data_IF_603834436945
#
_entry.id   IF_603834436945
#
_cell.length_a   1.000
_cell.length_b   1.000
_cell.length_c   1.000
_cell.angle_alpha   90.00
_cell.angle_beta   90.00
_cell.angle_gamma   90.00
#
_symmetry.space_group_name_H-M   'P 1'
#
loop_
_entity.id
_entity.type
_entity.pdbx_description
1 polymer ?
#
# COMPACT_ATOMS: atom_id res chain seq x y z
N UNK A 1 20.48 41.04 21.31
CA UNK A 1 19.66 40.35 20.01
C UNK A 1 20.35 38.71 20.51
N UNK A 2 19.67 38.07 21.21
CA UNK A 2 19.76 36.89 21.50
C UNK A 2 19.45 36.12 20.00
N UNK A 3 20.30 34.85 19.56
CA UNK A 3 20.05 34.13 18.70
C UNK A 3 18.85 33.30 19.11
N UNK A 4 18.04 32.61 18.30
CA UNK A 4 17.50 31.52 18.90
C UNK A 4 18.34 29.92 18.89
N UNK A 5 18.28 29.53 19.85
CA UNK A 5 19.13 28.13 20.48
C UNK A 5 18.53 27.11 19.25
N UNK A 6 18.73 27.05 18.52
CA UNK A 6 18.35 25.57 17.34
C UNK A 6 18.07 24.85 18.14
N UNK A 7 17.36 23.56 19.29
CA UNK A 7 17.55 22.30 19.34
C UNK A 7 18.10 21.38 19.11
N UNK A 8 19.20 20.63 19.25
CA UNK A 8 19.89 19.27 18.45
C UNK A 8 18.83 18.29 18.12
N UNK A 9 18.58 17.99 16.87
CA UNK A 9 17.22 16.97 16.21
C UNK A 9 17.81 15.96 17.16
N UNK A 10 16.62 15.17 18.22
CA UNK A 10 17.27 13.52 18.40
C UNK A 10 17.42 12.62 17.86
N UNK A 11 18.35 12.02 18.14
CA UNK A 11 19.03 11.06 17.59
C UNK A 11 17.93 10.06 17.72
N UNK A 12 17.19 9.45 16.48
CA UNK A 12 16.25 7.97 16.62
C UNK A 12 15.04 8.39 15.62
N UNK A 13 15.19 9.57 15.53
CA UNK A 13 13.82 9.50 14.21
C UNK A 13 13.78 10.23 12.47
N UNK A 14 13.91 8.82 12.30
CA UNK A 14 14.19 8.61 10.76
C UNK A 14 13.21 8.92 10.36
N UNK A 15 13.40 10.55 9.62
CA UNK A 15 12.63 10.93 8.65
C UNK A 15 11.73 10.38 7.86
N UNK A 16 10.84 10.33 7.58
CA UNK A 16 9.66 9.67 6.69
C UNK A 16 10.10 9.94 5.08
N UNK A 17 10.71 10.97 4.60
CA UNK A 17 11.45 11.37 3.58
C UNK A 17 12.14 9.88 3.38
N UNK A 18 13.27 9.89 4.09
CA UNK A 18 14.24 9.27 4.15
C UNK A 18 14.54 7.42 4.20
N UNK A 19 12.92 7.40 5.04
CA UNK A 19 12.47 6.07 4.28
C UNK A 19 11.63 5.82 3.23
N UNK A 20 11.46 6.66 3.22
CA UNK A 20 10.36 6.87 1.66
C UNK A 20 11.40 6.50 0.71
N UNK A 21 12.54 7.03 0.71
CA UNK A 21 13.59 6.80 -0.20
C UNK A 21 14.04 5.68 -0.62
N UNK A 22 14.39 5.18 0.71
CA UNK A 22 14.98 3.68 0.73
C UNK A 22 14.03 2.99 0.48
N UNK A 23 12.77 3.17 0.48
CA UNK A 23 11.70 2.16 0.16
C UNK A 23 11.56 2.12 -1.07
N UNK A 24 11.70 2.99 -2.12
CA UNK A 24 11.81 3.19 -3.44
C UNK A 24 12.88 2.47 -4.40
N UNK A 25 13.84 2.40 -3.65
CA UNK A 25 14.75 1.40 -4.15
C UNK A 25 15.50 0.37 -4.03
N UNK A 26 14.98 -0.06 -2.94
CA UNK A 26 15.39 -1.55 -2.08
C UNK A 26 14.54 -2.35 -2.82
N UNK A 27 15.70 -3.77 -3.19
CA UNK A 27 15.53 -4.80 -3.45
C UNK A 27 14.09 -5.98 -2.03
N UNK A 28 13.98 -6.74 -2.69
CA UNK A 28 12.62 -7.43 -1.40
C UNK A 28 12.84 -7.65 -0.49
N UNK A 29 14.49 -8.67 -0.13
CA UNK A 29 15.25 -8.96 0.79
C UNK A 29 14.66 -7.48 1.39
N UNK A 30 14.98 -6.41 1.40
CA UNK A 30 15.52 -4.89 1.85
C UNK A 30 13.92 -4.71 2.59
N UNK A 31 12.83 -4.53 1.50
CA UNK A 31 11.90 -4.36 1.64
C UNK A 31 11.13 -5.25 2.59
N UNK A 32 11.28 -6.46 3.05
CA UNK A 32 11.27 -7.25 4.06
C UNK A 32 11.69 -6.94 5.35
N UNK A 33 12.66 -6.94 5.40
CA UNK A 33 13.39 -6.15 6.17
C UNK A 33 12.78 -5.20 6.79
N UNK A 34 12.74 -3.56 6.12
CA UNK A 34 11.65 -2.48 6.27
C UNK A 34 10.72 -3.27 7.37
N UNK A 35 9.86 -4.17 6.84
CA UNK A 35 8.50 -5.08 6.85
C UNK A 35 8.70 -5.43 8.14
N UNK A 36 9.59 -5.80 8.44
CA UNK A 36 9.67 -7.23 10.17
C UNK A 36 10.27 -5.75 11.02
N UNK A 37 11.30 -5.51 10.87
CA UNK A 37 11.24 -4.51 11.64
C UNK A 37 9.95 -3.23 12.07
N UNK A 38 9.45 -3.03 11.41
CA UNK A 38 8.06 -2.32 11.77
C UNK A 38 7.49 -2.60 12.85
N UNK A 39 7.25 -3.77 13.45
CA UNK A 39 5.99 -4.73 14.23
C UNK A 39 6.56 -3.83 15.75
N UNK A 40 7.18 -3.34 16.16
CA UNK A 40 7.22 -2.43 17.69
C UNK A 40 6.99 -1.37 17.46
N UNK A 41 6.94 -0.23 16.63
CA UNK A 41 6.39 0.94 17.26
C UNK A 41 4.94 1.09 16.78
N UNK A 42 4.03 0.96 17.19
CA UNK A 42 2.62 1.69 17.17
C UNK A 42 2.21 2.97 16.32
N UNK A 43 2.38 2.89 15.33
CA UNK A 43 1.78 4.45 14.78
C UNK A 43 3.00 4.49 13.94
N UNK A 44 4.13 3.84 12.95
CA UNK A 44 4.71 4.77 11.70
C UNK A 44 3.86 5.55 10.72
N UNK A 45 3.92 6.74 11.56
CA UNK A 45 4.40 7.81 10.64
C UNK A 45 3.16 8.17 9.99
N UNK A 46 2.69 7.55 8.60
CA UNK A 46 1.94 8.10 7.62
C UNK A 46 1.68 7.10 6.77
N UNK A 47 0.63 6.73 5.93
CA UNK A 47 -0.40 6.21 4.82
C UNK A 47 0.79 5.95 3.87
N UNK A 48 1.71 7.00 3.60
CA UNK A 48 2.45 6.91 2.14
C UNK A 48 3.72 5.67 2.49
N UNK A 49 4.34 5.19 3.89
CA UNK A 49 5.09 4.51 3.89
C UNK A 49 4.49 3.40 3.34
N UNK A 50 3.33 2.78 3.84
CA UNK A 50 2.50 1.08 3.50
C UNK A 50 2.03 1.55 2.14
N UNK A 51 1.90 2.48 1.32
CA UNK A 51 1.69 2.96 -0.11
C UNK A 51 2.71 2.45 -1.05
N UNK A 52 3.92 3.13 -0.56
CA UNK A 52 5.43 2.78 -0.92
C UNK A 52 6.01 2.14 -0.82
N UNK A 53 5.62 1.14 0.50
CA UNK A 53 6.24 -0.56 0.10
C UNK A 53 5.18 -1.70 -0.10
N UNK A 54 3.66 -1.21 -0.20
CA UNK A 54 2.70 -2.15 -0.83
C UNK A 54 2.88 -1.84 -2.57
N UNK A 55 3.19 -0.69 -2.88
CA UNK A 55 3.67 -0.27 -4.69
C UNK A 55 4.89 -1.18 -5.07
N UNK A 56 6.48 -0.83 -4.20
CA UNK A 56 7.01 -1.41 -4.50
C UNK A 56 7.31 -3.11 -4.57
N UNK A 57 6.65 -3.94 -3.38
CA UNK A 57 6.13 -5.09 -3.44
C UNK A 57 5.24 -5.45 -4.40
N UNK A 58 4.76 -4.90 -4.94
CA UNK A 58 3.69 -5.26 -6.03
C UNK A 58 4.59 -5.42 -7.43
N UNK A 59 5.69 -4.51 -7.20
CA UNK A 59 6.63 -4.24 -8.82
C UNK A 59 7.40 -5.27 -8.45
N UNK A 60 7.42 -6.01 -7.45
CA UNK A 60 8.55 -7.34 -7.44
C UNK A 60 7.90 -8.69 -7.73
N UNK A 61 6.60 -8.67 -7.84
CA UNK A 61 5.87 -9.70 -8.38
C UNK A 61 5.43 -10.64 -7.17
N UNK A 62 5.17 -10.08 -5.61
CA UNK A 62 5.11 -10.48 -4.51
C UNK A 62 3.67 -9.84 -4.12
N UNK A 63 2.20 -10.60 -4.72
CA UNK A 63 1.25 -9.94 -4.58
C UNK A 63 0.67 -10.51 -3.03
N UNK A 64 1.04 -11.45 -2.51
CA UNK A 64 0.07 -11.89 -1.36
C UNK A 64 1.35 -11.07 -0.10
N UNK A 65 2.51 -10.52 -0.03
CA UNK A 65 3.28 -10.04 0.43
C UNK A 65 2.65 -8.45 0.72
N UNK A 66 2.56 -8.20 -0.81
CA UNK A 66 1.66 -6.58 -0.65
C UNK A 66 0.36 -6.42 -0.13
N UNK A 67 -0.33 -7.79 -0.25
CA UNK A 67 -1.98 -7.63 0.51
C UNK A 67 -1.75 -7.76 2.00
N UNK A 68 -0.52 -7.99 2.64
CA UNK A 68 0.07 -7.91 4.34
C UNK A 68 0.11 -6.65 4.50
N UNK A 69 0.95 -6.02 3.40
CA UNK A 69 1.40 -4.38 3.51
C UNK A 69 0.38 -3.71 4.30
N UNK A 70 -0.34 -3.80 2.64
CA UNK A 70 -1.55 -3.18 2.70
C UNK A 70 -2.37 -2.84 3.53
N UNK A 71 -2.82 -3.97 3.83
CA UNK A 71 -4.00 -4.66 4.85
C UNK A 71 -3.70 -4.13 6.53
N UNK A 72 -2.32 -4.63 6.79
CA UNK A 72 -1.87 -3.30 8.01
C UNK A 72 -1.60 -1.90 7.90
N UNK A 73 -1.91 -1.67 7.03
CA UNK A 73 -1.42 -0.28 6.64
C UNK A 73 -3.66 0.60 6.87
N UNK A 74 -4.14 -0.54 6.35
CA UNK A 74 -5.86 -0.21 6.66
C UNK A 74 -6.74 -0.43 7.73
N UNK A 75 -5.78 -1.38 8.33
CA UNK A 75 -5.94 -1.39 10.39
C UNK A 75 -5.61 -0.05 10.50
N UNK A 76 -4.70 1.12 9.86
CA UNK A 76 -4.59 2.32 10.71
C UNK A 76 -5.28 3.52 10.06
N UNK A 77 -5.30 3.25 8.48
CA UNK A 77 -5.70 4.35 7.47
C UNK A 77 -7.41 3.85 6.84
N UNK A 78 -8.01 2.76 7.27
CA UNK A 78 -9.30 2.49 6.55
C UNK A 78 -10.03 3.23 5.23
N UNK A 79 -9.83 4.42 5.65
CA UNK A 79 -10.35 5.35 4.16
C UNK A 79 -9.38 5.59 3.46
N UNK A 80 -8.22 5.34 3.24
CA UNK A 80 -7.19 5.66 2.52
C UNK A 80 -7.23 4.84 1.11
N UNK A 81 -8.02 6.03 0.75
CA UNK A 81 -8.06 5.61 -0.77
C UNK A 81 -7.07 4.51 -2.01
N UNK A 82 -5.38 5.17 -1.91
CA UNK A 82 -4.56 4.76 -2.80
C UNK A 82 -4.59 2.82 -1.96
N UNK A 83 -4.46 3.14 -0.75
CA UNK A 83 -4.10 1.76 0.47
C UNK A 83 -5.41 0.61 -0.64
N UNK A 84 -6.51 1.21 -0.54
CA UNK A 84 -7.88 0.36 -1.04
C UNK A 84 -7.54 0.04 -2.79
N UNK A 85 -6.66 0.88 -3.24
CA UNK A 85 -6.66 0.89 -4.74
C UNK A 85 -5.57 -0.69 -4.52
N UNK A 86 -4.76 -0.49 -4.07
CA UNK A 86 -3.41 -1.38 -3.97
C UNK A 86 -4.11 -3.00 -3.34
N UNK A 87 -4.62 -2.80 -2.42
CA UNK A 87 -5.37 -3.91 -1.87
C UNK A 87 -6.11 -4.92 -2.73
N UNK A 88 -6.96 -3.54 -4.06
CA UNK A 88 -8.05 -4.45 -4.70
C UNK A 88 -6.84 -5.29 -5.95
N UNK A 89 -5.44 -4.69 -6.44
CA UNK A 89 -4.82 -4.59 -7.21
C UNK A 89 -3.64 -6.09 -6.82
N UNK A 90 -3.86 -6.10 -5.29
CA UNK A 90 -3.22 -7.44 -4.75
C UNK A 90 -3.80 -8.68 -4.74
N UNK A 91 -5.05 -8.27 -4.14
CA UNK A 91 -5.95 -9.32 -4.71
C UNK A 91 -6.39 -9.98 -5.92
N UNK A 92 -6.13 -8.79 -6.86
CA UNK A 92 -6.43 -9.41 -8.57
C UNK A 92 -5.39 -10.05 -9.13
N UNK A 93 -4.54 -9.65 -8.31
CA UNK A 93 -2.81 -10.50 -9.11
C UNK A 93 -2.42 -11.68 -8.25
N UNK A 94 -3.36 -12.12 -7.06
CA UNK A 94 -3.21 -12.94 -6.32
C UNK A 94 -4.31 -13.97 -6.92
N UNK A 95 -5.10 -13.96 -7.81
CA UNK A 95 -6.32 -14.43 -8.15
C UNK A 95 -7.21 -14.52 -7.49
N UNK A 96 -7.44 -14.13 -6.58
CA UNK A 96 -8.82 -13.12 -5.32
C UNK A 96 -9.24 -12.28 -5.85
N UNK A 97 -9.99 -12.60 -7.27
CA UNK A 97 -10.64 -12.02 -8.16
C UNK A 97 -11.58 -11.47 -7.86
N UNK A 98 -12.78 -12.17 -6.46
CA UNK A 98 -13.98 -11.94 -6.63
C UNK A 98 -14.10 -11.12 -5.09
N UNK A 99 -12.74 -10.82 -4.47
CA UNK A 99 -12.43 -10.10 -3.29
C UNK A 99 -12.41 -8.89 -3.73
N UNK A 100 -11.27 -8.93 -5.07
CA UNK A 100 -10.84 -7.46 -5.82
C UNK A 100 -12.04 -6.87 -6.07
N UNK A 101 -12.49 -7.49 -7.07
CA UNK A 101 -14.16 -6.58 -7.67
C UNK A 101 -14.35 -6.01 -6.27
N UNK A 102 -14.67 -7.08 -5.22
CA UNK A 102 -15.82 -6.04 -3.94
C UNK A 102 -15.03 -5.16 -3.23
N UNK A 103 -13.69 -4.72 -3.40
CA UNK A 103 -12.84 -3.92 -2.45
C UNK A 103 -13.27 -2.31 -3.73
N UNK A 104 -12.79 -2.80 -4.71
CA UNK A 104 -12.52 -1.62 -6.37
C UNK A 104 -14.34 -1.22 -6.13
N UNK A 105 -15.05 -2.10 -6.35
CA UNK A 105 -16.70 -1.40 -6.42
C UNK A 105 -17.12 -0.37 -5.36
N UNK A 106 -16.50 -0.69 -4.29
CA UNK A 106 -16.90 -0.34 -2.98
C UNK A 106 -16.44 1.30 -3.10
N UNK A 107 -14.93 0.84 -3.63
CA UNK A 107 -14.18 2.78 -4.02
C UNK A 107 -14.74 3.23 -5.33
N UNK A 108 -15.38 2.84 -5.95
CA UNK A 108 -16.36 3.23 -7.26
C UNK A 108 -17.49 3.78 -6.42
N UNK A 109 -17.98 3.03 -5.65
CA UNK A 109 -19.35 4.19 -5.46
C UNK A 109 -18.82 5.28 -4.67
N UNK A 110 -17.84 5.26 -3.50
CA UNK A 110 -17.50 6.85 -2.54
C UNK A 110 -16.46 7.72 -3.44
N UNK A 111 -16.39 7.55 -4.40
CA UNK A 111 -15.13 8.63 -4.94
C UNK A 111 -15.10 9.08 -6.04
N UNK A 112 -16.17 9.05 -7.12
CA UNK A 112 -16.26 8.95 -8.32
C UNK A 112 -15.27 8.57 -9.35
N UNK A 113 -15.45 7.38 -9.36
CA UNK A 113 -14.36 6.31 -9.50
C UNK A 113 -13.33 6.91 -10.82
N UNK A 114 -11.66 6.94 -9.80
CA UNK A 114 -10.67 7.46 -10.52
C UNK A 114 -10.02 6.31 -11.92
N UNK A 115 -10.15 6.68 -13.27
CA UNK A 115 -9.59 5.71 -14.31
C UNK A 115 -8.76 4.76 -13.70
N UNK A 116 -7.97 4.96 -12.94
CA UNK A 116 -6.96 3.29 -12.31
C UNK A 116 -8.25 2.41 -11.55
N UNK A 117 -8.41 3.05 -10.67
CA UNK A 117 -9.77 1.98 -10.19
C UNK A 117 -11.26 0.99 -11.42
N UNK A 118 -11.06 1.76 -12.48
CA UNK A 118 -11.97 2.02 -13.35
C UNK A 118 -11.15 0.45 -14.47
N UNK A 119 -10.21 0.89 -14.32
CA UNK A 119 -9.01 0.03 -15.43
C UNK A 119 -8.91 -1.13 -14.40
N UNK A 120 -9.04 -1.45 -13.16
CA UNK A 120 -8.67 -2.59 -12.57
C UNK A 120 -9.86 -3.15 -12.43
N UNK A 121 -11.32 -2.66 -12.37
CA UNK A 121 -12.30 -3.14 -12.17
C UNK A 121 -12.95 -3.85 -13.55
N UNK A 122 -12.13 -3.07 -15.15
CA UNK A 122 -12.66 -3.85 -15.94
C UNK A 122 -11.97 -5.06 -16.14
N UNK A 123 -10.97 -5.24 -15.53
CA UNK A 123 -9.69 -6.38 -15.88
C UNK A 123 -10.70 -7.75 -14.79
N UNK A 124 -11.23 -7.29 -13.67
CA UNK A 124 -11.75 -8.20 -12.80
C UNK A 124 -12.73 -8.35 -13.04
N UNK A 125 -14.15 -7.95 -13.83
CA UNK A 125 -14.50 -8.05 -14.66
C UNK A 125 -14.38 -9.47 -15.86
N UNK A 126 -13.92 -9.21 -16.77
CA UNK A 126 -13.01 -10.08 -17.69
C UNK A 126 -12.78 -11.45 -16.75
N UNK A 127 -11.98 -11.56 -15.74
CA UNK A 127 -11.89 -12.54 -14.92
C UNK A 127 -12.41 -13.48 -14.32
N UNK A 128 -13.85 -12.96 -13.63
CA UNK A 128 -15.16 -13.22 -13.45
C UNK A 128 -15.55 -13.84 -14.67
N UNK A 129 -15.84 -13.43 -15.50
CA UNK A 129 -16.64 -13.67 -16.62
C UNK A 129 -15.96 -14.95 -16.97
N UNK A 130 -14.58 -14.92 -17.92
CA UNK A 130 -13.97 -16.06 -17.99
C UNK A 130 -13.69 -17.15 -16.90
N UNK A 131 -14.24 -17.14 -15.60
CA UNK A 131 -14.51 -18.39 -14.51
C UNK A 131 -15.71 -18.50 -14.64
N UNK A 132 -16.63 -18.07 -14.88
CA UNK A 132 -18.07 -18.27 -14.70
C UNK A 132 -18.43 -18.98 -16.38
N UNK A 133 -17.44 -18.87 -17.46
CA UNK A 133 -17.94 -19.91 -18.60
C UNK A 133 -17.62 -21.46 -18.68
N UNK A 134 -16.59 -21.62 -17.89
CA UNK A 134 -16.23 -23.04 -17.49
C UNK A 134 -16.97 -23.77 -16.24
#
# INVERSE_FOLDING_TARGET
MIRPRIPPSEPGHRDVGDVLQSISSASLGELMSIWRARTHEEGSGSPAVFRCLGERVLAQGEPLLAYDVVSAGLGIWPQDVRLRQLQGLALSRSGATERANAVLENLRREDDASEETLGMLGRTYKDLAATAAT
#
